data_IF_505325015327
#
_entry.id   IF_505325015327
#
_cell.length_a   1.000
_cell.length_b   1.000
_cell.length_c   1.000
_cell.angle_alpha   90.00
_cell.angle_beta   90.00
_cell.angle_gamma   90.00
#
_symmetry.space_group_name_H-M   'P 1'
#
loop_
_entity.id
_entity.type
_entity.pdbx_description
1 polymer ?
#
# COMPACT_ATOMS: atom_id res chain seq x y z
N UNK A 1 -34.93 -16.03 14.63
CA UNK A 1 -34.15 -16.01 13.87
C UNK A 1 -34.13 -14.41 13.71
N UNK A 2 -33.01 -14.13 13.81
CA UNK A 2 -32.35 -12.39 14.30
C UNK A 2 -31.80 -12.35 12.90
N UNK A 3 -32.32 -10.78 12.19
CA UNK A 3 -31.93 -10.16 11.28
C UNK A 3 -30.69 -9.32 11.98
N UNK A 4 -29.56 -10.00 12.05
CA UNK A 4 -28.26 -9.43 11.87
C UNK A 4 -28.25 -8.33 10.37
N UNK A 5 -28.31 -6.73 10.89
CA UNK A 5 -28.35 -6.17 9.68
C UNK A 5 -27.04 -6.64 8.97
N UNK A 6 -27.43 -6.75 7.53
CA UNK A 6 -26.07 -7.58 6.30
C UNK A 6 -25.41 -6.13 6.51
N UNK A 7 -24.35 -6.05 6.73
CA UNK A 7 -23.42 -4.87 6.29
C UNK A 7 -22.56 -6.00 5.93
N UNK A 8 -22.34 -5.98 4.26
CA UNK A 8 -21.41 -7.13 3.57
C UNK A 8 -20.08 -6.79 4.09
N UNK A 9 -19.26 -7.70 5.13
CA UNK A 9 -18.16 -7.81 5.86
C UNK A 9 -17.16 -7.17 4.36
N UNK A 10 -17.46 -7.72 3.48
CA UNK A 10 -16.46 -7.54 1.93
C UNK A 10 -16.30 -5.86 1.79
N UNK A 11 -17.84 -4.95 1.94
CA UNK A 11 -17.79 -3.77 1.63
C UNK A 11 -17.08 -2.69 2.60
N UNK A 12 -16.75 -3.72 3.65
CA UNK A 12 -16.43 -2.72 4.70
C UNK A 12 -14.27 -3.00 5.00
N UNK A 13 -13.99 -4.04 3.96
CA UNK A 13 -12.97 -4.21 3.98
C UNK A 13 -12.11 -3.94 2.68
N UNK A 14 -12.67 -3.66 1.42
CA UNK A 14 -12.48 -2.99 0.24
C UNK A 14 -11.99 -1.39 0.70
N UNK A 15 -11.03 -0.74 -0.30
CA UNK A 15 -10.53 -0.05 -0.18
C UNK A 15 -9.58 0.22 1.42
N UNK A 16 -9.08 -0.77 1.88
CA UNK A 16 -8.50 -0.73 2.95
C UNK A 16 -6.68 -0.48 2.60
N UNK A 17 -5.94 -0.22 3.10
CA UNK A 17 -4.78 0.34 2.97
C UNK A 17 -3.82 -0.53 3.98
N UNK A 18 -3.07 -1.37 3.48
CA UNK A 18 -2.20 -2.27 4.23
C UNK A 18 -0.54 -1.88 4.24
N UNK A 19 -0.34 -1.43 5.22
CA UNK A 19 1.42 -1.26 5.51
C UNK A 19 2.40 -2.84 5.51
N UNK A 20 3.57 -2.26 5.24
CA UNK A 20 3.66 -3.79 5.06
C UNK A 20 5.35 -3.14 4.55
N UNK A 21 6.60 -3.97 5.12
CA UNK A 21 7.96 -3.87 5.15
C UNK A 21 8.27 -4.65 3.95
N UNK A 22 9.07 -4.22 2.83
CA UNK A 22 9.37 -5.00 2.08
C UNK A 22 10.33 -6.14 2.06
N UNK A 23 11.07 -5.69 3.11
CA UNK A 23 11.91 -7.20 3.48
C UNK A 23 11.01 -8.24 3.77
N UNK A 24 9.63 -8.17 4.56
CA UNK A 24 8.81 -9.34 4.14
C UNK A 24 8.72 -10.05 2.88
N UNK A 25 8.21 -9.28 2.49
CA UNK A 25 7.88 -9.78 1.14
C UNK A 25 9.19 -10.57 0.09
N UNK A 26 10.26 -9.88 0.18
CA UNK A 26 11.25 -10.12 -0.44
C UNK A 26 12.48 -11.13 0.30
N UNK A 27 12.26 -11.14 1.11
CA UNK A 27 13.33 -11.79 2.73
C UNK A 27 14.52 -11.25 2.19
N UNK A 28 15.16 -10.30 1.47
CA UNK A 28 16.18 -9.94 1.38
C UNK A 28 16.03 -8.62 2.59
N UNK A 29 17.31 -8.60 3.50
CA UNK A 29 17.73 -7.63 5.19
C UNK A 29 17.86 -6.16 4.57
N UNK A 30 18.18 -6.04 3.20
CA UNK A 30 18.64 -4.65 2.33
C UNK A 30 17.27 -3.94 1.88
N UNK A 31 16.24 -4.32 1.95
CA UNK A 31 14.95 -3.59 1.67
C UNK A 31 14.29 -3.45 2.78
N UNK A 32 14.63 -3.42 4.16
CA UNK A 32 13.77 -3.14 5.68
C UNK A 32 13.61 -1.83 5.52
N UNK A 33 14.31 -0.56 4.59
CA UNK A 33 13.80 0.73 5.19
C UNK A 33 13.02 1.41 4.23
N UNK A 34 12.47 0.14 3.14
CA UNK A 34 10.95 0.67 1.71
C UNK A 34 9.96 0.11 2.94
N UNK A 35 8.72 0.92 2.97
CA UNK A 35 7.61 0.46 3.19
C UNK A 35 6.56 0.90 2.29
N UNK A 36 5.76 0.17 2.16
CA UNK A 36 4.81 -0.36 0.80
C UNK A 36 3.50 -0.28 1.12
N UNK A 37 2.65 0.30 0.63
CA UNK A 37 0.97 0.59 1.13
C UNK A 37 0.90 -0.21 -0.29
N UNK A 38 -0.06 -0.86 0.59
CA UNK A 38 -1.19 -1.98 -0.85
C UNK A 38 -2.75 -1.60 -0.68
N UNK A 39 -3.11 -1.39 -0.90
CA UNK A 39 -4.72 -1.22 -1.12
C UNK A 39 -5.19 -2.32 -1.58
N UNK A 40 -6.57 -2.61 -0.74
CA UNK A 40 -7.61 -3.95 -1.47
C UNK A 40 -8.50 -3.66 -2.70
N UNK A 41 -8.06 -4.35 -3.32
CA UNK A 41 -9.19 -3.98 -4.44
C UNK A 41 -10.42 -5.00 -4.18
N UNK A 42 -10.14 -6.27 -4.10
CA UNK A 42 -11.35 -7.26 -4.48
C UNK A 42 -10.81 -8.30 -3.37
N UNK A 43 -12.08 -8.59 -2.66
CA UNK A 43 -12.32 -10.32 -1.87
C UNK A 43 -13.14 -11.08 -2.43
N UNK A 44 -11.71 -12.10 -2.64
CA UNK A 44 -12.23 -13.54 -3.63
C UNK A 44 -12.22 -14.67 -2.51
N UNK A 45 -13.56 -15.05 -1.77
CA UNK A 45 -13.33 -16.29 -0.95
C UNK A 45 -12.94 -15.58 0.65
N UNK A 46 -11.97 -15.88 0.89
CA UNK A 46 -10.54 -15.37 2.18
C UNK A 46 -9.77 -15.13 1.63
N UNK A 47 -9.24 -14.81 0.02
CA UNK A 47 -8.50 -14.18 -0.16
C UNK A 47 -8.73 -12.69 -0.42
N UNK A 48 -7.52 -11.96 -0.14
CA UNK A 48 -7.28 -10.95 -0.49
C UNK A 48 -6.65 -10.45 -1.69
N UNK A 49 -7.12 -9.47 -3.07
CA UNK A 49 -6.32 -8.78 -3.67
C UNK A 49 -5.89 -7.57 -3.64
N UNK A 50 -4.99 -7.30 -3.65
CA UNK A 50 -4.32 -6.07 -3.53
C UNK A 50 -3.58 -5.62 -4.74
N UNK A 51 -3.67 -4.25 -4.69
CA UNK A 51 -3.31 -3.31 -5.85
C UNK A 51 -1.54 -2.23 -5.05
N UNK A 52 -0.48 -2.57 -5.75
CA UNK A 52 0.34 -1.44 -5.06
C UNK A 52 -0.17 -0.45 -5.21
N UNK A 53 -0.03 0.28 -3.99
CA UNK A 53 -0.45 2.21 -3.95
C UNK A 53 0.28 2.98 -3.65
N UNK A 54 1.07 2.96 -3.12
CA UNK A 54 2.62 4.09 -2.48
C UNK A 54 4.20 2.94 -2.16
N UNK A 55 4.68 3.73 -2.86
CA UNK A 55 5.82 2.94 -1.87
C UNK A 55 7.27 4.46 -1.03
N UNK A 56 6.78 4.18 -0.04
CA UNK A 56 7.95 5.34 0.95
C UNK A 56 9.34 5.34 1.16
N UNK A 57 10.30 5.41 1.62
CA UNK A 57 11.36 5.11 2.17
C UNK A 57 11.12 5.89 3.37
N UNK A 58 11.83 5.37 4.25
CA UNK A 58 11.72 5.68 5.53
C UNK A 58 13.37 6.13 5.84
N UNK A 59 14.09 6.91 5.33
CA UNK A 59 15.32 7.18 5.38
C UNK A 59 15.40 8.59 6.30
N UNK A 60 15.17 8.84 7.52
CA UNK A 60 15.89 10.16 8.10
C UNK A 60 17.15 9.24 9.28
N UNK A 61 17.92 10.61 8.90
CA UNK A 61 19.39 10.47 9.42
C UNK A 61 19.20 12.06 10.22
N UNK A 62 19.98 12.19 11.43
CA UNK A 62 20.12 13.58 12.25
C UNK A 62 21.34 13.96 11.57
N UNK A 63 21.36 15.48 11.30
CA UNK A 63 22.23 16.06 10.89
C UNK A 63 22.60 16.20 9.05
N UNK A 64 21.20 15.52 8.15
CA UNK A 64 21.70 15.66 7.37
C UNK A 64 20.52 16.20 6.79
N UNK A 65 20.43 17.24 5.54
CA UNK A 65 19.59 17.45 4.48
C UNK A 65 18.79 17.08 3.73
N UNK A 66 17.46 16.46 4.01
CA UNK A 66 17.11 16.01 3.33
C UNK A 66 16.10 16.34 1.63
N UNK A 67 16.48 15.73 0.86
CA UNK A 67 15.76 16.39 -0.50
C UNK A 67 14.29 15.50 -0.88
N UNK A 68 13.66 16.62 -1.02
CA UNK A 68 11.94 15.68 -1.38
C UNK A 68 12.19 16.87 -2.62
N UNK A 69 11.05 15.78 -3.74
CA UNK A 69 10.91 16.08 -4.87
C UNK A 69 9.42 15.14 -5.15
N UNK A 70 8.24 16.12 -5.74
CA UNK A 70 7.46 15.95 -6.34
C UNK A 70 7.08 15.50 -7.62
N UNK A 71 6.97 14.32 -8.55
CA UNK A 71 6.68 14.21 -9.81
C UNK A 71 4.91 13.57 -10.08
N UNK A 72 4.51 14.27 -10.69
CA UNK A 72 2.92 13.71 -11.13
C UNK A 72 3.55 13.00 -12.16
N UNK A 73 3.80 11.23 -12.22
CA UNK A 73 3.77 10.39 -13.79
C UNK A 73 2.52 9.80 -14.05
N UNK A 74 2.00 10.21 -15.19
CA UNK A 74 0.88 9.21 -15.73
C UNK A 74 1.07 8.08 -16.32
N UNK A 75 1.41 6.83 -16.06
CA UNK A 75 1.53 5.75 -16.42
C UNK A 75 0.90 5.01 -17.52
N UNK A 76 1.49 4.38 -18.74
CA UNK A 76 0.59 3.93 -20.00
C UNK A 76 0.02 2.65 -19.66
N UNK A 77 -0.71 2.30 -18.55
CA UNK A 77 -1.55 1.89 -17.82
C UNK A 77 -2.18 3.20 -16.76
N UNK A 78 -3.18 3.75 -17.16
CA UNK A 78 -4.17 4.96 -16.58
C UNK A 78 -4.39 5.11 -15.12
N UNK A 79 -3.07 3.76 -14.60
CA UNK A 79 -2.99 4.59 -13.09
C UNK A 79 -1.74 5.59 -12.92
N UNK A 80 -2.68 6.69 -12.23
CA UNK A 80 -2.04 7.87 -11.70
C UNK A 80 -1.14 7.23 -10.41
N UNK A 81 0.19 7.73 -10.60
CA UNK A 81 1.38 7.47 -9.51
C UNK A 81 1.64 8.36 -8.93
N UNK A 82 1.54 9.13 -7.88
CA UNK A 82 2.81 10.12 -6.92
C UNK A 82 4.05 9.82 -6.71
N UNK A 83 5.45 10.55 -7.67
CA UNK A 83 6.78 10.06 -7.37
C UNK A 83 7.11 10.88 -5.86
N UNK A 84 7.33 10.40 -5.13
CA UNK A 84 7.82 11.34 -3.90
C UNK A 84 9.62 11.68 -3.78
#
# INVERSE_FOLDING_TARGET
>A
MVFISVKIASECLNNRVFEIFLAYLQKVANHAYWKICLRVEDVQGKNVLTKFWVRERRLVCKWQTLIKAHVDVKTTDIAFTEIW
#
